data_IF_913605372833
#
_entry.id   IF_913605372833
#
_cell.length_a   1.000
_cell.length_b   1.000
_cell.length_c   1.000
_cell.angle_alpha   90.00
_cell.angle_beta   90.00
_cell.angle_gamma   90.00
#
_symmetry.space_group_name_H-M   'P 1'
#
loop_
_entity.id
_entity.type
_entity.pdbx_description
1 polymer ?
#
# COMPACT_ATOMS: atom_id res chain seq x y z
N UNK A 1 -7.82 23.29 7.35
CA UNK A 1 -6.87 22.24 7.84
C UNK A 1 -6.89 20.84 7.46
N UNK A 2 -7.02 20.57 5.92
CA UNK A 2 -7.48 19.39 5.72
C UNK A 2 -6.28 18.66 5.62
N UNK A 3 -6.16 17.61 5.98
CA UNK A 3 -4.90 15.95 5.96
C UNK A 3 -4.75 15.78 4.96
N UNK A 4 -3.61 15.18 4.08
CA UNK A 4 -4.05 14.12 2.81
C UNK A 4 -5.01 12.81 3.34
N UNK A 5 -5.21 12.37 1.74
CA UNK A 5 -6.35 11.82 2.13
C UNK A 5 -6.36 10.75 1.05
N UNK A 6 -6.95 9.78 0.50
CA UNK A 6 -7.81 9.37 -0.57
C UNK A 6 -8.71 8.08 -0.23
N UNK A 7 -8.55 7.69 -1.39
CA UNK A 7 -10.13 6.36 -1.64
C UNK A 7 -9.46 5.40 -2.50
N UNK A 8 -9.36 4.06 -2.01
CA UNK A 8 -8.68 3.33 -2.88
C UNK A 8 -10.16 1.95 -3.45
N UNK A 9 -9.97 1.40 -4.57
CA UNK A 9 -10.55 0.98 -5.36
C UNK A 9 -10.19 -0.45 -5.45
N UNK A 10 -10.30 -1.50 -5.31
CA UNK A 10 -10.14 -2.74 -5.60
C UNK A 10 -10.82 -3.90 -5.86
N UNK A 11 -10.26 -3.99 -7.21
CA UNK A 11 -11.07 -5.57 -7.99
C UNK A 11 -10.45 -6.56 -8.21
N UNK A 12 -10.95 -7.65 -8.54
CA UNK A 12 -9.97 -9.01 -8.93
C UNK A 12 -10.20 -8.37 -10.80
N UNK A 13 -9.18 -8.88 -11.38
CA UNK A 13 -8.54 -8.37 -12.74
C UNK A 13 -8.25 -10.26 -13.55
N UNK A 14 -9.21 -10.64 -14.16
CA UNK A 14 -9.43 -11.94 -14.41
C UNK A 14 -8.23 -11.92 -15.77
N UNK A 15 -7.93 -11.56 -16.48
CA UNK A 15 -7.30 -11.72 -17.73
C UNK A 15 -5.69 -11.37 -16.73
N UNK A 16 -5.26 -10.78 -15.86
CA UNK A 16 -4.28 -10.24 -14.71
C UNK A 16 -3.97 -11.35 -14.17
N UNK A 17 -4.88 -12.05 -13.41
CA UNK A 17 -5.00 -13.31 -12.49
C UNK A 17 -4.65 -12.61 -11.30
N UNK A 18 -5.04 -11.48 -11.10
CA UNK A 18 -4.33 -10.46 -10.12
C UNK A 18 -5.32 -9.50 -9.09
N UNK A 19 -5.55 -8.91 -8.22
CA UNK A 19 -6.02 -8.20 -7.80
C UNK A 19 -5.54 -6.35 -7.87
N UNK A 20 -6.31 -5.85 -8.59
CA UNK A 20 -5.37 -4.55 -9.52
C UNK A 20 -6.13 -3.55 -8.48
N UNK A 21 -5.56 -2.16 -7.84
CA UNK A 21 -5.99 -0.92 -7.45
C UNK A 21 -5.93 0.29 -8.17
N UNK A 22 -6.91 1.32 -7.61
CA UNK A 22 -7.01 2.87 -8.14
C UNK A 22 -6.77 3.24 -6.81
N UNK A 23 -5.68 4.19 -6.24
CA UNK A 23 -5.85 4.93 -5.05
C UNK A 23 -5.89 6.41 -5.51
N UNK A 24 -6.84 7.34 -4.92
CA UNK A 24 -6.91 8.43 -5.45
C UNK A 24 -6.74 9.39 -4.34
N UNK A 25 -5.93 10.02 -4.63
CA UNK A 25 -5.26 11.20 -3.33
C UNK A 25 -6.11 12.60 -3.62
N UNK A 26 -6.19 13.19 -2.46
CA UNK A 26 -6.81 14.56 -2.51
C UNK A 26 -6.10 15.43 -2.83
N UNK A 27 -4.64 14.92 -3.14
CA UNK A 27 -3.15 16.14 -3.89
C UNK A 27 -3.64 16.26 -5.49
N UNK A 28 -4.18 15.58 -5.41
CA UNK A 28 -4.59 15.38 -7.11
C UNK A 28 -4.04 14.83 -8.55
N UNK A 29 -3.65 13.45 -7.68
CA UNK A 29 -3.08 12.08 -8.22
C UNK A 29 -3.34 11.20 -7.99
N UNK A 30 -3.32 9.75 -8.66
CA UNK A 30 -3.38 8.57 -8.20
C UNK A 30 -2.28 7.40 -8.68
N UNK A 31 -2.31 6.45 -8.03
CA UNK A 31 -1.39 5.39 -8.02
C UNK A 31 -2.28 4.05 -8.46
N UNK A 32 -1.78 3.44 -9.15
CA UNK A 32 -2.56 1.67 -9.70
C UNK A 32 -1.38 0.52 -9.27
N UNK A 33 -2.25 -0.45 -9.38
CA UNK A 33 -0.95 -1.36 -8.58
C UNK A 33 -1.59 -2.59 -8.57
N UNK A 34 -0.96 -3.46 -8.60
CA UNK A 34 -1.14 -4.83 -8.28
C UNK A 34 -1.38 -5.26 -6.68
N UNK A 35 -2.03 -6.30 -7.02
CA UNK A 35 -1.71 -7.00 -5.05
C UNK A 35 -2.14 -8.45 -5.13
N UNK A 36 -0.75 -8.67 -4.75
CA UNK A 36 -0.37 -10.35 -4.71
C UNK A 36 -0.74 -10.72 -3.21
N UNK A 37 -0.99 -11.72 -2.44
CA UNK A 37 -1.24 -12.52 -1.90
C UNK A 37 -0.31 -14.13 -1.50
N UNK A 38 0.64 -14.02 -0.46
CA UNK A 38 2.10 -15.05 -0.85
C UNK A 38 1.69 -15.69 0.90
N UNK A 39 0.99 -16.62 1.34
CA UNK A 39 1.25 -17.01 2.35
C UNK A 39 0.30 -16.15 3.08
N UNK A 40 1.28 -15.48 4.02
CA UNK A 40 1.32 -14.55 5.29
C UNK A 40 1.53 -12.83 5.05
N UNK A 41 2.24 -13.27 3.69
CA UNK A 41 2.27 -11.92 2.93
C UNK A 41 1.44 -10.93 2.21
N UNK A 42 0.99 -9.56 1.93
CA UNK A 42 0.47 -9.01 0.77
C UNK A 42 1.20 -8.14 0.83
N UNK A 43 1.47 -8.68 -0.71
CA UNK A 43 2.51 -7.57 -1.63
C UNK A 43 1.67 -6.31 -2.54
N UNK A 44 1.72 -4.97 -2.54
CA UNK A 44 1.20 -4.57 -3.48
C UNK A 44 2.61 -3.94 -3.94
N UNK A 45 2.06 -3.71 -5.64
CA UNK A 45 3.44 -2.97 -6.41
C UNK A 45 2.28 -1.78 -6.96
N UNK A 46 3.32 -0.78 -6.41
CA UNK A 46 2.36 0.39 -7.23
C UNK A 46 2.97 0.98 -8.29
N UNK A 47 2.29 1.93 -9.46
CA UNK A 47 3.31 3.06 -10.26
C UNK A 47 2.40 4.15 -9.93
N UNK A 48 3.20 5.17 -9.72
CA UNK A 48 3.27 6.25 -9.28
C UNK A 48 2.78 7.29 -10.18
N UNK A 49 2.17 8.26 -10.34
CA UNK A 49 1.94 9.31 -11.43
C UNK A 49 2.09 11.00 -10.93
N UNK A 50 2.36 11.78 -11.41
CA UNK A 50 1.92 13.34 -10.67
C UNK A 50 2.51 13.42 -9.66
N UNK A 51 3.18 12.27 -9.27
CA UNK A 51 4.65 12.94 -7.98
C UNK A 51 5.56 13.80 -8.01
N UNK A 52 6.11 14.91 -7.48
CA UNK A 52 7.07 15.81 -7.35
C UNK A 52 8.03 15.41 -6.78
N UNK A 53 8.20 14.14 -6.47
CA UNK A 53 9.51 13.98 -5.37
C UNK A 53 10.25 13.02 -5.97
N UNK A 54 10.44 12.23 -7.63
CA UNK A 54 11.12 11.31 -8.32
C UNK A 54 10.79 10.17 -8.19
N UNK A 55 10.04 9.65 -7.47
CA UNK A 55 9.38 8.26 -7.06
C UNK A 55 8.50 7.96 -8.13
N UNK A 56 8.56 7.10 -8.94
CA UNK A 56 7.45 6.17 -9.84
C UNK A 56 7.44 4.79 -9.71
N UNK A 57 7.51 4.16 -8.59
CA UNK A 57 6.96 3.03 -7.87
C UNK A 57 7.23 2.45 -6.40
N UNK A 58 6.38 2.25 -6.03
CA UNK A 58 5.97 2.12 -4.32
C UNK A 58 6.06 0.47 -4.25
N UNK A 59 6.47 -0.73 -3.45
CA UNK A 59 6.35 -1.76 -3.24
C UNK A 59 6.21 -1.62 -0.97
N UNK A 60 4.64 -2.07 -1.38
CA UNK A 60 5.04 -2.77 0.31
C UNK A 60 4.39 -3.89 0.38
N UNK A 61 4.89 -4.57 1.55
CA UNK A 61 5.03 -5.64 2.20
C UNK A 61 4.31 -5.61 3.45
N UNK A 62 3.14 -6.43 3.44
CA UNK A 62 2.59 -6.52 5.04
C UNK A 62 2.66 -8.01 5.14
N UNK A 63 3.34 -8.20 6.23
CA UNK A 63 3.39 -9.54 6.64
C UNK A 63 3.26 -9.83 7.89
N UNK A 64 2.11 -10.95 8.42
CA UNK A 64 1.87 -11.35 9.49
C UNK A 64 2.95 -12.40 10.30
N UNK A 65 3.28 -11.91 11.21
CA UNK A 65 4.43 -12.73 11.73
C UNK A 65 3.43 -14.07 12.36
N UNK A 66 4.57 -14.94 13.05
CA UNK A 66 3.92 -16.04 13.33
C UNK A 66 3.58 -15.69 15.55
N UNK A 67 3.74 -14.33 15.47
CA UNK A 67 2.81 -14.02 16.85
C UNK A 67 1.75 -13.26 16.73
N UNK A 68 1.62 -13.23 15.44
CA UNK A 68 0.31 -12.27 15.26
C UNK A 68 0.52 -10.86 15.32
N UNK A 69 0.98 -10.24 15.13
CA UNK A 69 1.57 -9.13 14.99
C UNK A 69 1.97 -8.78 13.28
N UNK A 70 1.10 -7.65 12.70
CA UNK A 70 1.80 -7.23 11.21
C UNK A 70 3.22 -6.60 11.19
N UNK A 71 3.87 -6.52 10.15
CA UNK A 71 5.13 -6.09 9.70
C UNK A 71 4.51 -5.33 8.42
N UNK A 72 4.86 -4.19 7.83
CA UNK A 72 4.43 -3.42 7.51
C UNK A 72 5.72 -2.76 6.74
N UNK A 73 6.03 -3.03 5.77
CA UNK A 73 7.52 -2.08 4.90
C UNK A 73 7.39 -1.84 3.76
N UNK A 74 7.82 -0.77 3.04
CA UNK A 74 8.11 -0.40 2.18
C UNK A 74 9.28 -0.05 1.29
N UNK A 75 9.60 0.00 -0.41
CA UNK A 75 10.71 0.59 -0.66
C UNK A 75 9.68 1.32 -1.88
N UNK A 76 10.89 2.45 -2.53
CA UNK A 76 10.39 3.11 -3.19
C UNK A 76 11.59 3.23 -4.33
N UNK A 77 10.91 3.11 -6.27
CA UNK A 77 11.92 3.33 -7.28
C UNK A 77 12.03 5.24 -6.92
N UNK A 78 13.27 5.99 -6.70
CA UNK A 78 13.59 6.85 -6.39
C UNK A 78 14.49 7.08 -7.19
N UNK A 79 14.51 7.59 -8.54
CA UNK A 79 15.52 8.38 -9.56
C UNK A 79 16.36 6.77 -10.05
N UNK A 80 15.32 5.31 -10.24
CA UNK A 80 15.71 4.56 -10.80
C UNK A 80 16.45 3.20 -9.86
N UNK A 81 16.49 3.93 -8.44
CA UNK A 81 17.11 2.80 -7.96
C UNK A 81 15.50 2.70 -6.45
N UNK A 82 15.82 1.53 -6.45
CA UNK A 82 14.99 1.08 -5.07
C UNK A 82 16.12 1.47 -3.72
N UNK A 83 14.88 1.80 -3.09
CA UNK A 83 15.39 2.81 -1.58
C UNK A 83 14.67 2.16 -0.89
N UNK A 84 15.12 2.07 0.77
CA UNK A 84 14.20 1.64 2.28
C UNK A 84 13.22 2.69 2.11
N UNK A 85 11.72 2.18 2.28
CA UNK A 85 10.71 3.42 2.99
C UNK A 85 10.70 3.18 4.46
N UNK A 86 9.17 3.36 4.65
CA UNK A 86 8.78 3.81 6.03
C UNK A 86 8.48 2.33 6.21
N UNK A 87 8.83 1.88 7.51
CA UNK A 87 8.41 0.60 8.16
C UNK A 87 7.46 0.85 9.21
N UNK A 88 6.60 -0.23 9.86
CA UNK A 88 5.77 0.07 10.89
C UNK A 88 5.15 -1.50 11.33
N UNK A 89 5.34 -1.30 12.89
CA UNK A 89 4.68 -3.21 13.46
C UNK A 89 3.19 -2.39 13.56
N UNK A 90 2.31 -3.48 13.66
CA UNK A 90 1.06 -3.47 14.26
C UNK A 90 0.82 -4.74 14.52
N UNK A 91 0.25 -3.91 15.88
CA UNK A 91 -0.40 -4.66 16.70
C UNK A 91 -1.86 -5.05 16.91
N UNK A 92 -2.73 -6.39 17.27
CA UNK A 92 -3.93 -6.14 17.35
C UNK A 92 -4.00 -5.49 18.90
N UNK A 93 -5.09 -4.48 18.60
CA UNK A 93 -5.89 -3.82 19.84
C UNK A 93 -6.81 -4.78 20.43
N UNK A 94 -7.09 -5.88 21.33
CA UNK A 94 -8.42 -6.48 21.41
C UNK A 94 -9.36 -5.28 21.93
N UNK A 95 -9.72 -3.62 21.97
CA UNK A 95 -10.57 -2.92 22.60
C UNK A 95 -10.52 -2.38 21.32
N UNK A 96 -9.92 -2.18 20.37
CA UNK A 96 -10.36 -1.15 18.87
C UNK A 96 -11.74 -1.77 18.84
N UNK A 97 -12.55 -0.56 18.77
CA UNK A 97 -13.75 -0.49 17.92
C UNK A 97 -13.67 -0.13 16.70
N UNK A 98 -14.38 -0.72 15.45
CA UNK A 98 -14.80 0.38 14.50
C UNK A 98 -15.54 1.06 14.66
N UNK A 99 -15.55 2.39 14.42
CA UNK A 99 -16.71 2.96 14.66
C UNK A 99 -16.87 4.28 13.44
N UNK A 100 -17.72 3.58 12.75
CA UNK A 100 -18.25 4.12 11.23
C UNK A 100 -19.22 5.61 11.96
N UNK A 101 -18.81 6.78 10.64
CA UNK A 101 -19.47 7.76 11.00
C UNK A 101 -20.52 7.70 10.00
#
# INVERSE_FOLDING_TARGET
>A
DGEYGGETIIYWDKAKESLIFYYFTTAGFYTTGTITMEENKMISHEFVTGNQNGITEVKSIGEILPDGTMRGTTQYLKNGEWVDGHQATYVEDSNAEVVFK
#
